data_IF_641285705031
#
_entry.id   IF_641285705031
#
_cell.length_a   1.000
_cell.length_b   1.000
_cell.length_c   1.000
_cell.angle_alpha   90.00
_cell.angle_beta   90.00
_cell.angle_gamma   90.00
#
_symmetry.space_group_name_H-M   'P 1'
#
loop_
_entity.id
_entity.type
_entity.pdbx_description
1 polymer ?
#
# COMPACT_ATOMS: atom_id res chain seq x y z
N UNK A 1 -28.53 -44.18 22.75
CA UNK A 1 -27.38 -42.89 22.42
C UNK A 1 -26.77 -42.58 21.55
N UNK A 2 -26.30 -43.48 20.61
CA UNK A 2 -25.56 -43.51 19.42
C UNK A 2 -26.38 -42.78 18.40
N UNK A 3 -27.56 -42.87 18.27
CA UNK A 3 -28.35 -42.86 16.82
C UNK A 3 -28.77 -41.66 17.46
N UNK A 4 -29.46 -41.06 18.46
CA UNK A 4 -29.63 -39.44 18.51
C UNK A 4 -28.58 -38.30 18.69
N UNK A 5 -27.32 -39.04 19.44
CA UNK A 5 -25.87 -38.17 18.68
C UNK A 5 -25.48 -37.76 17.27
N UNK A 6 -25.92 -38.73 16.66
CA UNK A 6 -26.02 -39.36 15.03
C UNK A 6 -26.92 -37.89 13.95
N UNK A 7 -28.21 -38.15 14.86
CA UNK A 7 -29.25 -37.05 14.55
C UNK A 7 -28.77 -35.84 14.44
N UNK A 8 -28.36 -35.21 15.71
CA UNK A 8 -27.73 -34.10 15.99
C UNK A 8 -26.71 -33.33 15.64
N UNK A 9 -25.74 -34.47 15.31
CA UNK A 9 -24.73 -33.73 14.79
C UNK A 9 -25.27 -33.97 12.58
N UNK A 10 -25.82 -34.76 12.22
CA UNK A 10 -26.13 -34.06 10.94
C UNK A 10 -26.66 -32.93 10.83
N UNK A 11 -27.86 -32.91 11.89
CA UNK A 11 -28.35 -31.59 11.39
C UNK A 11 -27.77 -30.16 11.86
N UNK A 12 -26.88 -30.51 12.54
CA UNK A 12 -25.57 -29.68 12.57
C UNK A 12 -24.78 -29.01 11.73
N UNK A 13 -24.63 -30.13 11.28
CA UNK A 13 -23.41 -30.29 10.17
C UNK A 13 -24.48 -29.61 8.42
N UNK A 14 -25.85 -30.04 8.50
CA UNK A 14 -26.95 -28.98 7.57
C UNK A 14 -27.21 -27.53 7.76
N UNK A 15 -27.19 -27.69 9.03
CA UNK A 15 -27.18 -25.49 9.33
C UNK A 15 -25.76 -25.11 9.44
N UNK A 16 -25.06 -25.96 9.29
CA UNK A 16 -23.64 -25.19 9.39
C UNK A 16 -23.16 -24.88 7.90
N UNK A 17 -23.79 -25.97 6.83
CA UNK A 17 -23.63 -26.02 5.58
C UNK A 17 -24.28 -24.66 5.13
N UNK A 18 -25.52 -24.09 5.64
CA UNK A 18 -26.21 -23.29 5.34
C UNK A 18 -25.77 -22.04 5.82
N UNK A 19 -25.25 -21.63 6.87
CA UNK A 19 -24.58 -20.97 6.99
C UNK A 19 -23.00 -20.55 6.57
N UNK A 20 -22.38 -21.48 6.23
CA UNK A 20 -20.92 -21.02 5.31
C UNK A 20 -21.22 -20.74 4.33
N UNK A 21 -22.48 -21.06 3.27
CA UNK A 21 -23.16 -20.40 2.05
C UNK A 21 -23.91 -18.70 2.09
N UNK A 22 -24.22 -18.61 3.12
CA UNK A 22 -24.42 -17.51 3.77
C UNK A 22 -23.23 -16.34 3.73
N UNK A 23 -22.30 -16.49 4.80
CA UNK A 23 -20.84 -16.05 5.10
C UNK A 23 -20.41 -15.99 3.90
N UNK A 24 -20.04 -16.73 2.83
CA UNK A 24 -19.46 -16.79 1.52
C UNK A 24 -19.74 -15.78 0.87
N UNK A 25 -21.26 -15.58 1.20
CA UNK A 25 -22.28 -14.37 0.14
C UNK A 25 -21.62 -13.17 0.28
N UNK A 26 -22.02 -12.89 1.57
CA UNK A 26 -21.71 -11.71 2.34
C UNK A 26 -19.75 -11.42 2.06
N UNK A 27 -19.40 -12.32 2.17
CA UNK A 27 -17.56 -11.94 2.18
C UNK A 27 -17.41 -11.78 0.66
N UNK A 28 -18.51 -12.25 -0.33
CA UNK A 28 -17.71 -11.89 -1.83
C UNK A 28 -18.63 -10.80 -2.45
N UNK A 29 -19.81 -9.82 -1.14
CA UNK A 29 -20.38 -9.16 -1.54
C UNK A 29 -19.30 -7.99 -1.02
N UNK A 30 -18.95 -8.33 0.09
CA UNK A 30 -17.57 -7.05 0.73
C UNK A 30 -16.76 -6.96 -0.80
N UNK A 31 -15.85 -8.19 -0.73
CA UNK A 31 -15.16 -8.14 -1.45
C UNK A 31 -14.99 -7.11 -2.92
N UNK A 32 -16.93 -7.44 -3.80
CA UNK A 32 -17.07 -6.68 -4.52
C UNK A 32 -17.23 -5.61 -4.61
N UNK A 33 -17.32 -4.92 -3.23
CA UNK A 33 -17.40 -3.17 -2.71
C UNK A 33 -16.14 -2.70 -2.07
N UNK A 34 -15.16 -3.84 -1.93
CA UNK A 34 -13.92 -3.30 -1.67
C UNK A 34 -13.35 -3.49 -3.65
N UNK A 35 -13.10 -3.99 -4.26
CA UNK A 35 -12.90 -4.07 -5.60
C UNK A 35 -13.62 -2.70 -6.34
N UNK A 36 -14.70 -2.22 -6.13
CA UNK A 36 -15.29 -1.06 -6.92
C UNK A 36 -14.18 0.52 -6.13
N UNK A 37 -14.00 0.07 -4.80
CA UNK A 37 -13.42 0.91 -3.96
C UNK A 37 -12.02 1.51 -4.97
N UNK A 38 -11.29 0.43 -4.71
CA UNK A 38 -9.73 -0.07 -5.05
C UNK A 38 -9.23 0.81 -5.99
N UNK A 39 -9.84 1.12 -6.88
CA UNK A 39 -9.36 2.30 -7.94
C UNK A 39 -8.83 3.28 -7.86
N UNK A 40 -10.09 4.01 -7.15
CA UNK A 40 -10.14 5.16 -6.54
C UNK A 40 -9.40 5.79 -4.96
N UNK A 41 -8.88 4.71 -3.91
CA UNK A 41 -8.02 4.73 -3.15
C UNK A 41 -6.53 4.77 -3.94
N UNK A 42 -6.20 3.85 -4.92
CA UNK A 42 -5.06 3.87 -5.59
C UNK A 42 -4.65 5.06 -5.92
N UNK A 43 -5.45 5.93 -7.17
CA UNK A 43 -5.25 7.18 -7.45
C UNK A 43 -4.81 8.40 -6.75
N UNK A 44 -6.06 8.13 -5.33
CA UNK A 44 -5.72 8.80 -4.41
C UNK A 44 -4.19 8.56 -3.59
N UNK A 45 -3.59 7.31 -3.38
CA UNK A 45 -2.77 6.90 -2.88
C UNK A 45 -1.39 7.32 -4.01
N UNK A 46 -1.69 7.62 -5.31
CA UNK A 46 -0.61 7.46 -5.89
C UNK A 46 0.01 9.03 -6.49
N UNK A 47 -1.26 9.48 -6.11
CA UNK A 47 -1.40 11.44 -6.29
C UNK A 47 -0.38 12.07 -4.95
N UNK A 48 -0.90 11.01 -3.98
CA UNK A 48 -0.25 12.01 -2.64
C UNK A 48 1.32 11.07 -2.47
N UNK A 49 1.50 10.01 -2.96
CA UNK A 49 3.09 9.85 -3.09
C UNK A 49 4.05 10.57 -4.23
N UNK A 50 3.43 10.87 -5.20
CA UNK A 50 4.03 11.90 -6.18
C UNK A 50 3.97 13.63 -5.78
N UNK A 51 2.99 13.54 -4.92
CA UNK A 51 3.58 14.80 -4.71
C UNK A 51 4.71 15.22 -3.16
N UNK A 52 4.67 14.09 -2.17
CA UNK A 52 5.22 13.94 -1.21
C UNK A 52 6.39 14.26 -1.94
N UNK A 53 7.29 12.97 -2.88
CA UNK A 53 8.56 12.87 -3.61
C UNK A 53 8.73 14.20 -4.10
N UNK A 54 7.63 15.29 -4.73
CA UNK A 54 7.61 16.82 -5.08
C UNK A 54 8.49 17.59 -4.36
N UNK A 55 7.60 17.40 -3.40
CA UNK A 55 8.15 18.14 -1.66
C UNK A 55 9.57 17.75 -1.26
N UNK A 56 9.91 16.53 -1.11
CA UNK A 56 11.48 16.09 -1.09
C UNK A 56 12.41 16.69 -1.98
N UNK A 57 11.93 16.70 -2.97
CA UNK A 57 12.87 17.34 -4.09
C UNK A 57 13.39 18.78 -4.03
N UNK A 58 11.98 19.13 -3.41
CA UNK A 58 11.97 20.80 -3.59
C UNK A 58 12.85 21.52 -2.17
N UNK A 59 12.74 20.39 -1.35
CA UNK A 59 13.65 20.72 0.00
C UNK A 59 15.30 20.22 -0.71
N UNK A 60 15.11 19.18 -1.24
CA UNK A 60 17.12 18.70 -1.47
C UNK A 60 17.34 20.27 -2.06
N UNK A 61 16.58 20.41 -3.15
CA UNK A 61 17.00 22.17 -3.52
C UNK A 61 17.41 23.22 -3.21
N UNK A 62 16.47 23.37 -1.99
CA UNK A 62 17.02 24.62 -1.17
C UNK A 62 18.20 23.89 -0.23
N UNK A 63 18.05 23.39 0.27
CA UNK A 63 19.43 22.04 1.46
C UNK A 63 20.51 22.53 0.84
N UNK A 64 20.57 21.47 -0.93
CA UNK A 64 22.00 21.49 -1.02
C UNK A 64 22.14 22.40 -2.35
N UNK A 65 21.57 23.57 -2.44
CA UNK A 65 22.11 24.45 -3.40
C UNK A 65 23.19 25.31 -3.22
N UNK A 66 24.00 25.27 -1.80
CA UNK A 66 25.47 25.74 -1.65
C UNK A 66 26.37 24.58 -1.90
N UNK A 67 26.57 23.73 -2.34
CA UNK A 67 27.19 22.55 -2.58
C UNK A 67 27.40 22.59 -3.94
N UNK A 68 28.62 22.78 -4.32
CA UNK A 68 29.51 22.83 -5.40
C UNK A 68 29.55 21.41 -5.95
N UNK A 69 28.65 21.06 -7.66
CA UNK A 69 28.43 19.68 -8.20
C UNK A 69 27.40 19.02 -7.88
N UNK A 70 26.58 19.80 -6.62
CA UNK A 70 25.41 19.26 -6.54
C UNK A 70 24.41 18.67 -7.50
N UNK A 71 23.78 18.13 -7.91
CA UNK A 71 22.59 18.38 -8.98
C UNK A 71 21.85 17.74 -8.46
N UNK A 72 20.02 18.16 -8.73
CA UNK A 72 19.01 17.57 -8.04
C UNK A 72 18.29 16.80 -8.52
N UNK A 73 18.44 15.22 -7.37
CA UNK A 73 17.95 13.96 -7.90
C UNK A 73 19.03 13.26 -8.47
N UNK A 74 20.18 13.55 -8.45
CA UNK A 74 21.17 12.59 -9.41
C UNK A 74 22.52 12.67 -7.84
N UNK A 75 23.39 11.74 -8.28
CA UNK A 75 24.72 11.54 -6.92
C UNK A 75 25.29 12.59 -7.92
N UNK A 76 26.01 14.11 -7.68
CA UNK A 76 26.96 14.76 -7.98
C UNK A 76 26.99 14.77 -9.86
N UNK A 77 25.43 14.39 -10.48
CA UNK A 77 25.04 14.31 -12.20
C UNK A 77 25.14 12.43 -12.67
N UNK A 78 25.52 11.85 -11.99
CA UNK A 78 25.33 9.94 -11.92
C UNK A 78 24.02 9.77 -11.61
N UNK A 79 23.32 9.04 -12.17
CA UNK A 79 22.03 8.07 -11.26
C UNK A 79 22.54 7.29 -10.68
N UNK A 80 21.62 7.29 -9.59
CA UNK A 80 21.84 6.26 -8.36
C UNK A 80 21.75 4.78 -9.05
N UNK A 81 21.14 4.39 -9.61
CA UNK A 81 20.88 3.16 -10.50
C UNK A 81 21.42 3.03 -12.15
N UNK A 82 22.57 2.40 -12.20
CA UNK A 82 23.41 1.90 -13.37
C UNK A 82 22.64 0.99 -14.34
N UNK A 83 21.98 0.29 -13.98
CA UNK A 83 21.42 -0.94 -14.83
C UNK A 83 20.00 -1.07 -14.87
N UNK A 84 19.21 0.30 -14.71
CA UNK A 84 18.27 0.01 -14.83
C UNK A 84 17.38 1.22 -15.97
N UNK A 85 17.01 1.28 -16.64
CA UNK A 85 16.58 2.08 -17.72
C UNK A 85 15.98 3.57 -16.64
N UNK A 86 16.22 4.54 -17.75
CA UNK A 86 15.97 5.99 -17.48
C UNK A 86 14.38 5.98 -17.20
N UNK A 87 13.09 5.07 -17.67
CA UNK A 87 12.12 5.59 -17.67
C UNK A 87 11.06 4.70 -16.46
N UNK A 88 11.84 4.11 -15.62
CA UNK A 88 11.72 2.93 -14.31
C UNK A 88 11.43 4.21 -13.19
N UNK A 89 10.11 4.60 -12.99
CA UNK A 89 9.89 5.03 -11.28
C UNK A 89 10.54 3.54 -10.47
N UNK A 90 11.50 4.16 -9.92
CA UNK A 90 11.98 3.61 -8.23
C UNK A 90 11.34 3.93 -6.97
N UNK A 91 10.66 3.36 -6.29
CA UNK A 91 9.81 3.74 -4.91
C UNK A 91 11.22 4.06 -3.80
N UNK A 92 10.89 5.12 -3.40
CA UNK A 92 11.77 5.76 -2.47
C UNK A 92 11.72 4.58 -1.41
N UNK A 93 12.36 4.09 -0.21
CA UNK A 93 12.38 3.44 0.59
C UNK A 93 11.80 4.61 2.17
N UNK A 94 11.35 3.73 2.82
CA UNK A 94 10.37 4.22 4.08
C UNK A 94 11.35 5.65 4.77
N UNK A 95 12.90 5.25 4.66
CA UNK A 95 13.43 6.53 5.30
C UNK A 95 13.69 7.83 4.41
N UNK A 96 13.43 7.30 2.96
CA UNK A 96 13.73 8.88 2.39
C UNK A 96 12.31 9.32 1.72
N UNK A 97 11.32 8.42 1.83
CA UNK A 97 9.88 9.17 1.51
C UNK A 97 9.66 9.97 2.91
N UNK A 98 9.95 9.89 3.91
CA UNK A 98 9.46 10.07 5.38
C UNK A 98 10.59 11.06 5.86
N UNK A 99 11.96 11.37 4.60
CA UNK A 99 13.28 12.20 5.05
C UNK A 99 12.50 13.49 5.94
N UNK A 100 11.78 14.19 5.75
CA UNK A 100 11.13 15.92 6.18
C UNK A 100 10.14 15.67 7.04
N UNK A 101 9.47 14.06 7.19
CA UNK A 101 8.18 14.27 7.91
C UNK A 101 8.32 14.38 9.36
N UNK A 102 7.16 15.18 10.48
CA UNK A 102 7.15 15.09 11.51
C UNK A 102 7.43 13.90 12.26
N UNK A 103 8.18 14.12 13.66
CA UNK A 103 8.19 12.49 14.29
C UNK A 103 6.87 11.81 14.45
N UNK A 104 5.94 12.43 14.73
CA UNK A 104 4.47 12.26 14.87
C UNK A 104 3.62 11.87 13.46
N UNK A 105 4.48 12.12 12.50
CA UNK A 105 3.87 11.19 11.32
C UNK A 105 4.45 9.84 10.86
N UNK A 106 5.30 9.57 11.79
CA UNK A 106 6.27 7.75 11.39
C UNK A 106 6.04 7.49 12.35
N UNK A 107 5.58 7.51 13.67
CA UNK A 107 5.35 6.76 14.57
C UNK A 107 4.10 5.92 14.97
N UNK A 108 2.99 6.40 13.46
CA UNK A 108 1.56 5.34 12.96
C UNK A 108 1.60 4.44 12.36
#
# INVERSE_FOLDING_TARGET
MFLGYAGITTVGFYLYYLTLKKVTNEELENKGGKFALMPLLMAERDREFLKQIRRNREEEAKLMANVPGWEVGTWYGEPIYKTLPTDTLIEPIFHEYFAHAAPSDTEK
#
